data_IF_387510059010
#
_entry.id   IF_387510059010
#
_cell.length_a   1.000
_cell.length_b   1.000
_cell.length_c   1.000
_cell.angle_alpha   90.00
_cell.angle_beta   90.00
_cell.angle_gamma   90.00
#
_symmetry.space_group_name_H-M   'P 1'
#
loop_
_entity.id
_entity.type
_entity.pdbx_description
1 polymer ?
#
# COMPACT_ATOMS: atom_id res chain seq x y z
N UNK A 1 -3.82 17.03 -19.34
CA UNK A 1 -3.57 16.14 -18.36
C UNK A 1 -3.75 16.43 -16.82
N UNK A 2 -4.97 15.85 -16.12
CA UNK A 2 -5.37 16.47 -14.53
C UNK A 2 -3.69 16.41 -13.75
N UNK A 3 -3.72 17.77 -13.04
CA UNK A 3 -2.60 17.90 -12.08
C UNK A 3 -2.49 16.46 -11.08
N UNK A 4 -3.67 15.80 -10.90
CA UNK A 4 -3.28 14.84 -10.21
C UNK A 4 -3.13 13.22 -10.25
N UNK A 5 -3.01 13.25 -12.35
CA UNK A 5 -2.52 12.21 -12.43
C UNK A 5 -1.10 12.18 -12.83
N UNK A 6 -0.71 13.44 -12.86
CA UNK A 6 0.74 14.02 -12.70
C UNK A 6 1.46 13.71 -11.10
N UNK A 7 0.90 14.42 -10.30
CA UNK A 7 1.22 14.44 -9.21
C UNK A 7 1.58 12.50 -9.01
N UNK A 8 0.65 12.15 -9.17
CA UNK A 8 0.42 10.50 -9.00
C UNK A 8 1.89 9.49 -9.85
N UNK A 9 1.61 10.04 -10.89
CA UNK A 9 2.97 9.70 -12.09
C UNK A 9 4.29 10.03 -11.07
N UNK A 10 4.18 11.23 -10.45
CA UNK A 10 6.02 11.22 -9.91
C UNK A 10 5.67 10.69 -8.73
N UNK A 11 4.73 10.47 -8.00
CA UNK A 11 4.93 9.76 -6.49
C UNK A 11 5.67 8.19 -6.75
N UNK A 12 4.57 7.63 -8.06
CA UNK A 12 5.32 6.40 -8.20
C UNK A 12 6.83 6.18 -8.64
N UNK A 13 6.67 7.32 -9.55
CA UNK A 13 8.56 7.28 -9.80
C UNK A 13 9.42 7.17 -9.04
N UNK A 14 8.73 8.28 -7.86
CA UNK A 14 9.91 8.62 -6.85
C UNK A 14 9.69 6.88 -6.19
N UNK A 15 8.59 6.32 -6.23
CA UNK A 15 8.64 5.06 -5.41
C UNK A 15 9.37 3.71 -5.80
N UNK A 16 9.44 4.06 -7.36
CA UNK A 16 9.79 3.14 -7.92
C UNK A 16 11.25 3.53 -8.15
N UNK A 17 11.86 4.24 -8.34
CA UNK A 17 12.89 4.59 -8.02
C UNK A 17 14.27 4.43 -6.39
N UNK A 18 13.27 4.47 -5.38
CA UNK A 18 13.72 3.57 -4.05
C UNK A 18 13.34 2.24 -4.72
N UNK A 19 12.60 1.48 -4.80
CA UNK A 19 12.16 0.03 -5.25
C UNK A 19 13.77 -0.16 -5.54
N UNK A 20 14.21 0.20 -6.52
CA UNK A 20 15.30 -0.30 -7.46
C UNK A 20 16.03 0.20 -6.72
N UNK A 21 16.86 1.07 -6.50
CA UNK A 21 17.96 1.58 -5.84
C UNK A 21 18.14 1.16 -4.16
N UNK A 22 17.05 0.55 -3.54
CA UNK A 22 17.31 0.56 -1.83
C UNK A 22 18.46 -0.83 -1.94
N UNK A 23 18.17 -1.96 -3.06
CA UNK A 23 18.52 -3.34 -3.06
C UNK A 23 20.31 -3.21 -3.19
N UNK A 24 20.56 -2.35 -4.21
CA UNK A 24 21.81 -2.02 -4.80
C UNK A 24 22.40 -0.90 -3.42
N UNK A 25 21.71 -0.45 -2.69
CA UNK A 25 22.82 -0.30 -1.34
C UNK A 25 23.40 -0.76 -0.55
N UNK A 26 22.53 -2.17 -0.11
CA UNK A 26 22.72 -3.31 0.44
C UNK A 26 24.06 -4.11 0.43
N UNK A 27 25.16 -4.47 0.60
CA UNK A 27 26.06 -5.28 -0.17
C UNK A 27 26.01 -6.99 -0.64
N UNK A 28 26.45 -6.92 -1.59
CA UNK A 28 25.69 -7.40 -2.96
C UNK A 28 26.69 -9.10 -2.79
N UNK A 29 27.30 -9.44 -1.80
CA UNK A 29 27.88 -10.84 -1.58
C UNK A 29 27.02 -11.74 -0.68
N UNK A 30 25.90 -12.04 -1.57
CA UNK A 30 25.30 -13.07 -1.98
C UNK A 30 26.12 -14.11 -2.43
N UNK A 31 26.60 -15.15 -1.68
CA UNK A 31 27.37 -16.01 -2.36
C UNK A 31 26.30 -16.83 -2.87
N UNK A 32 26.34 -17.76 -3.65
CA UNK A 32 25.50 -18.73 -4.75
C UNK A 32 24.86 -19.69 -4.05
N UNK A 33 24.56 -19.29 -2.76
CA UNK A 33 23.76 -20.16 -2.30
C UNK A 33 22.02 -20.65 -2.03
N UNK A 34 21.73 -21.95 -1.50
CA UNK A 34 20.53 -21.97 -1.22
C UNK A 34 19.82 -20.88 -0.58
N UNK A 35 18.74 -20.03 -1.23
CA UNK A 35 18.10 -18.97 -0.50
C UNK A 35 17.36 -17.68 -1.46
N UNK A 36 18.95 -17.69 -2.17
CA UNK A 36 19.00 -16.57 -3.78
C UNK A 36 17.73 -16.69 -4.56
N UNK A 37 16.59 -17.90 -4.48
CA UNK A 37 15.47 -17.96 -5.34
C UNK A 37 14.55 -17.39 -4.30
N UNK A 38 14.51 -17.24 -2.66
CA UNK A 38 12.99 -16.75 -2.26
C UNK A 38 13.24 -15.87 -2.73
N UNK A 39 14.71 -14.83 -2.10
CA UNK A 39 14.82 -13.34 -2.45
C UNK A 39 14.10 -12.59 -3.45
N UNK A 40 14.66 -13.55 -4.67
CA UNK A 40 14.13 -13.18 -5.90
C UNK A 40 13.19 -13.77 -6.75
N UNK A 41 12.03 -14.63 -5.90
CA UNK A 41 10.74 -14.82 -5.87
C UNK A 41 10.06 -13.57 -5.11
N UNK A 42 9.95 -13.03 -3.68
CA UNK A 42 10.21 -11.83 -3.37
C UNK A 42 9.83 -10.90 -3.59
N UNK A 43 10.78 -10.65 -4.47
CA UNK A 43 10.96 -9.44 -5.23
C UNK A 43 10.31 -9.50 -6.46
N UNK A 44 9.93 -10.29 -7.14
CA UNK A 44 9.04 -10.45 -8.35
C UNK A 44 7.99 -10.28 -7.80
N UNK A 45 7.17 -11.23 -6.92
CA UNK A 45 5.81 -10.92 -6.41
C UNK A 45 5.47 -9.71 -5.70
N UNK A 46 6.46 -8.98 -5.34
CA UNK A 46 5.77 -8.21 -4.55
C UNK A 46 6.06 -6.94 -5.92
N UNK A 47 6.93 -6.85 -6.65
CA UNK A 47 6.96 -6.00 -7.91
C UNK A 47 5.78 -6.12 -9.15
N UNK A 48 5.16 -7.06 -8.94
CA UNK A 48 4.33 -7.05 -9.64
C UNK A 48 3.02 -7.32 -9.13
N UNK A 49 2.68 -7.17 -8.17
CA UNK A 49 1.39 -6.02 -6.94
C UNK A 49 1.75 -4.93 -7.43
N UNK A 50 2.77 -4.26 -7.26
CA UNK A 50 2.81 -2.87 -7.24
C UNK A 50 2.74 -2.35 -8.95
N UNK A 51 3.32 -3.17 -9.89
CA UNK A 51 2.22 -3.14 -11.15
C UNK A 51 1.07 -3.05 -11.16
N UNK A 52 0.55 -4.17 -10.69
CA UNK A 52 -0.89 -4.58 -10.99
C UNK A 52 -1.87 -3.10 -10.14
N UNK A 53 -1.15 -2.44 -8.89
CA UNK A 53 -2.27 -1.56 -8.20
C UNK A 53 -2.02 -0.44 -8.48
N UNK A 54 -0.69 -0.19 -9.31
CA UNK A 54 -0.37 1.09 -10.01
C UNK A 54 -1.34 1.46 -11.30
N UNK A 55 -1.75 0.17 -12.01
CA UNK A 55 -2.33 -0.76 -13.06
C UNK A 55 -3.68 -0.48 -12.70
N UNK A 56 -4.01 -0.13 -11.70
CA UNK A 56 -5.52 -0.25 -11.23
C UNK A 56 -5.58 1.12 -10.42
N UNK A 57 -4.94 1.61 -10.34
CA UNK A 57 -5.12 3.60 -10.17
C UNK A 57 -5.08 4.21 -11.11
N UNK A 58 -4.35 3.51 -12.03
CA UNK A 58 -4.46 4.33 -13.66
C UNK A 58 -5.81 4.32 -14.73
N UNK A 59 -6.23 2.99 -14.30
CA UNK A 59 -7.61 2.41 -14.96
C UNK A 59 -8.46 3.21 -14.67
N UNK A 60 -8.88 2.85 -13.27
CA UNK A 60 -9.80 2.66 -11.63
C UNK A 60 -10.21 4.18 -12.22
N UNK A 61 -11.29 4.41 -12.51
CA UNK A 61 -11.85 5.82 -12.15
C UNK A 61 -12.47 6.23 -10.33
N UNK A 62 -12.14 4.95 -9.41
CA UNK A 62 -12.85 4.59 -8.17
C UNK A 62 -11.92 6.60 -7.35
N UNK A 63 -12.07 6.57 -6.24
CA UNK A 63 -11.54 7.04 -5.39
C UNK A 63 -10.35 7.37 -4.94
N UNK A 64 -10.02 8.30 -5.63
CA UNK A 64 -8.41 8.51 -5.69
C UNK A 64 -7.51 8.53 -3.73
N UNK A 65 -8.44 8.52 -2.82
CA UNK A 65 -7.89 7.73 -1.51
C UNK A 65 -7.42 6.15 -1.52
N UNK A 66 -8.34 5.23 -2.16
CA UNK A 66 -8.09 4.20 -1.76
C UNK A 66 -7.31 3.78 -3.23
N UNK A 67 -6.75 4.35 -4.51
CA UNK A 67 -5.93 4.22 -5.18
C UNK A 67 -4.58 4.25 -4.31
N UNK A 68 -4.32 5.60 -3.72
CA UNK A 68 -2.98 5.98 -2.97
C UNK A 68 -2.86 5.12 -1.89
N UNK A 69 -3.84 4.48 -1.36
CA UNK A 69 -3.52 3.51 0.11
C UNK A 69 -3.33 2.15 -0.36
N UNK A 70 -3.27 1.60 -1.77
CA UNK A 70 -3.02 0.51 -2.90
C UNK A 70 -1.75 0.72 -2.59
N UNK A 71 -1.13 1.85 -3.32
CA UNK A 71 -0.08 2.30 -3.79
C UNK A 71 1.14 2.09 -2.75
N UNK A 72 0.68 3.32 -1.81
CA UNK A 72 1.36 3.11 -0.86
C UNK A 72 2.38 1.80 -0.24
N UNK A 73 0.72 1.34 -0.10
CA UNK A 73 1.39 -0.19 1.03
C UNK A 73 1.91 -1.08 -0.18
N UNK A 74 1.53 -1.07 -1.27
CA UNK A 74 2.73 -2.07 -2.39
C UNK A 74 4.07 -1.56 -2.04
N UNK A 75 4.21 -0.21 -2.17
CA UNK A 75 5.55 0.34 -1.77
C UNK A 75 6.40 0.34 -0.68
N UNK A 76 5.57 -0.12 0.14
CA UNK A 76 5.95 -0.80 1.50
C UNK A 76 5.72 -2.14 1.94
N UNK A 77 5.01 -2.76 1.58
CA UNK A 77 5.84 -4.11 1.01
C UNK A 77 7.09 -4.62 0.35
N UNK A 78 7.89 -3.32 -0.59
CA UNK A 78 9.18 -3.52 -0.93
C UNK A 78 10.38 -4.03 0.18
N UNK A 79 9.65 -3.65 1.34
CA UNK A 79 10.65 -3.44 2.53
C UNK A 79 10.82 -5.04 3.31
N UNK A 80 9.66 -5.75 2.97
CA UNK A 80 9.66 -7.23 2.74
C UNK A 80 10.89 -8.38 1.87
N UNK A 81 10.84 -8.25 0.54
CA UNK A 81 12.59 -9.35 0.01
C UNK A 81 13.46 -8.50 0.87
N UNK A 82 13.27 -7.24 1.58
CA UNK A 82 15.04 -6.64 1.89
C UNK A 82 14.83 -7.81 3.64
N UNK A 83 13.83 -7.98 4.43
CA UNK A 83 13.48 -8.75 5.63
C UNK A 83 13.92 -10.20 5.18
N UNK A 84 13.71 -10.74 4.10
CA UNK A 84 13.91 -12.07 3.49
C UNK A 84 15.53 -12.07 3.58
N UNK A 85 16.31 -11.00 2.59
CA UNK A 85 17.25 -11.04 2.08
C UNK A 85 18.11 -11.03 3.71
N UNK A 86 17.98 -10.03 4.51
CA UNK A 86 18.49 -10.06 6.22
C UNK A 86 18.61 -11.34 6.83
N UNK A 87 17.21 -12.23 6.37
CA UNK A 87 16.89 -13.31 7.59
C UNK A 87 17.60 -14.53 6.51
N UNK A 88 18.10 -14.07 5.31
CA UNK A 88 18.89 -15.29 5.01
C UNK A 88 20.72 -15.22 5.29
N UNK A 89 20.59 -13.86 5.00
CA UNK A 89 22.26 -13.43 5.44
C UNK A 89 22.92 -13.78 6.79
N UNK A 90 21.65 -13.46 7.93
CA UNK A 90 21.62 -14.39 8.88
C UNK A 90 22.16 -15.65 9.65
N UNK A 91 22.10 -16.56 8.56
CA UNK A 91 21.67 -17.98 9.10
C UNK A 91 20.82 -18.35 9.83
N UNK A 92 19.39 -17.76 9.68
CA UNK A 92 18.48 -18.22 11.33
C UNK A 92 18.37 -19.33 10.74
N UNK A 93 18.02 -20.06 12.13
CA UNK A 93 17.35 -21.21 11.81
C UNK A 93 16.00 -21.70 11.03
N UNK A 94 15.74 -22.48 10.02
CA UNK A 94 14.64 -21.93 9.27
C UNK A 94 14.19 -21.06 8.49
N UNK A 95 15.09 -20.24 7.94
CA UNK A 95 14.57 -18.95 7.53
C UNK A 95 14.59 -19.55 5.83
N UNK A 96 14.14 -20.30 5.18
CA UNK A 96 13.59 -20.88 4.30
C UNK A 96 12.46 -21.33 4.28
N UNK A 97 11.73 -21.85 5.06
CA UNK A 97 10.62 -22.35 5.47
C UNK A 97 9.94 -20.75 6.12
N UNK A 98 10.39 -19.90 6.88
CA UNK A 98 10.03 -18.43 7.24
C UNK A 98 9.95 -17.62 6.20
N UNK A 99 10.95 -17.84 5.03
CA UNK A 99 10.40 -17.12 3.71
C UNK A 99 9.38 -17.17 3.01
N UNK A 100 8.68 -18.54 2.98
CA UNK A 100 7.88 -18.72 2.12
C UNK A 100 6.72 -18.19 3.05
N UNK A 101 6.60 -18.63 4.76
CA UNK A 101 5.10 -18.10 5.19
C UNK A 101 5.13 -16.28 4.97
N UNK A 102 6.44 -15.87 4.94
CA UNK A 102 6.34 -14.41 5.01
C UNK A 102 5.83 -13.88 3.78
N UNK A 103 6.13 -14.79 2.54
CA UNK A 103 5.40 -14.00 1.17
C UNK A 103 4.20 -14.53 1.25
N UNK A 104 3.73 -15.60 1.47
CA UNK A 104 2.37 -16.09 1.26
C UNK A 104 1.55 -15.51 2.37
N UNK A 105 1.86 -14.80 3.53
CA UNK A 105 1.27 -13.98 4.03
C UNK A 105 0.94 -12.50 3.81
N UNK A 106 2.00 -12.26 3.28
CA UNK A 106 2.10 -11.00 2.49
C UNK A 106 0.97 -10.85 1.25
N UNK A 107 0.89 -12.18 0.67
CA UNK A 107 0.05 -11.65 -0.72
C UNK A 107 -1.18 -12.31 0.16
N UNK A 108 -1.64 -13.16 1.00
CA UNK A 108 -3.28 -12.61 1.27
C UNK A 108 -3.55 -11.69 1.81
N UNK A 109 -2.72 -10.96 2.85
CA UNK A 109 -2.70 -9.39 3.58
C UNK A 109 -3.41 -8.73 2.25
N UNK A 110 -2.28 -9.04 1.13
CA UNK A 110 -2.38 -7.75 0.11
C UNK A 110 -3.60 -8.11 -0.76
N UNK A 111 -4.08 -9.42 -1.22
CA UNK A 111 -5.14 -9.85 -2.02
C UNK A 111 -6.84 -9.23 -1.26
N UNK A 112 -6.22 -9.08 0.41
CA UNK A 112 -7.33 -8.61 1.45
C UNK A 112 -7.77 -7.49 1.28
N UNK A 113 -6.75 -6.65 1.53
CA UNK A 113 -6.83 -5.28 1.47
C UNK A 113 -7.28 -4.51 -0.27
N UNK A 114 -7.06 -5.38 -1.00
CA UNK A 114 -7.49 -5.05 -2.55
C UNK A 114 -8.81 -5.42 -3.23
N UNK A 115 -9.32 -6.49 -2.18
CA UNK A 115 -10.72 -6.82 -2.24
C UNK A 115 -11.32 -6.33 -1.64
N UNK A 116 -11.09 -5.79 -0.15
CA UNK A 116 -11.72 -4.35 0.72
C UNK A 116 -11.77 -3.45 0.21
N UNK A 117 -10.98 -2.82 -0.03
CA UNK A 117 -11.12 -1.77 -0.33
C UNK A 117 -11.51 -1.50 -2.68
N UNK A 118 -11.57 -2.91 -3.05
CA UNK A 118 -12.79 -2.58 -4.37
C UNK A 118 -13.92 -2.66 -3.80
N UNK A 119 -14.26 -3.46 -2.70
CA UNK A 119 -15.87 -3.45 -2.27
C UNK A 119 -16.36 -2.63 -1.78
N UNK A 120 -15.12 -1.52 -1.00
CA UNK A 120 -15.87 -0.54 0.01
C UNK A 120 -16.00 0.69 -1.39
N UNK A 121 -15.17 0.63 -2.22
CA UNK A 121 -15.20 2.23 -3.41
C UNK A 121 -16.45 1.76 -4.10
N UNK A 122 -16.72 0.43 -4.81
CA UNK A 122 -18.20 -0.33 -5.20
C UNK A 122 -19.30 0.86 -4.27
N UNK A 123 -19.37 0.62 -2.89
CA UNK A 123 -20.48 0.72 -2.33
C UNK A 123 -20.41 2.19 -1.78
N UNK A 124 -19.74 2.85 -1.76
CA UNK A 124 -19.61 4.25 -2.08
C UNK A 124 -20.25 4.67 -3.39
N UNK A 125 -19.35 4.15 -4.37
CA UNK A 125 -20.08 4.52 -5.89
C UNK A 125 -21.36 4.56 -5.84
N UNK A 126 -22.04 2.94 -5.17
CA UNK A 126 -23.56 2.96 -5.30
C UNK A 126 -24.61 3.74 -4.17
N UNK A 127 -23.65 4.10 -3.12
CA UNK A 127 -24.12 5.03 -2.30
C UNK A 127 -24.17 6.40 -2.41
N UNK A 128 -23.16 7.52 -3.20
CA UNK A 128 -23.22 8.49 -4.14
C UNK A 128 -24.24 8.56 -5.11
N UNK A 129 -24.60 7.38 -5.84
CA UNK A 129 -25.72 7.49 -7.32
C UNK A 129 -26.90 7.82 -5.93
N UNK A 130 -26.90 7.26 -4.92
CA UNK A 130 -28.32 7.02 -4.11
C UNK A 130 -28.62 8.31 -3.63
N UNK A 131 -27.75 9.46 -3.21
CA UNK A 131 -27.63 10.44 -2.34
C UNK A 131 -27.31 11.66 -3.32
N UNK A 132 -26.91 11.47 -4.29
CA UNK A 132 -27.45 12.03 -5.34
C UNK A 132 -28.56 12.81 -5.36
N UNK A 133 -28.82 14.43 -4.92
CA UNK A 133 -30.04 15.17 -4.76
C UNK A 133 -30.68 14.84 -3.55
N UNK A 134 -30.31 14.37 -2.52
CA UNK A 134 -31.13 14.27 -1.39
C UNK A 134 -30.11 15.54 -0.71
N UNK A 135 -30.70 16.45 0.17
CA UNK A 135 -30.51 17.38 0.98
C UNK A 135 -30.17 16.67 2.17
N UNK A 136 -28.91 16.99 3.03
CA UNK A 136 -28.02 16.68 3.97
C UNK A 136 -28.79 17.40 5.15
N UNK A 137 -29.71 17.28 6.30
CA UNK A 137 -29.81 18.53 7.02
C UNK A 137 -28.52 18.46 7.47
N UNK A 138 -28.32 19.80 7.89
CA UNK A 138 -27.05 20.08 8.44
C UNK A 138 -27.28 20.44 10.05
N UNK A 139 -27.27 19.47 10.91
CA UNK A 139 -27.62 19.77 12.40
C UNK A 139 -26.82 20.55 12.74
N UNK A 140 -27.32 21.98 13.13
CA UNK A 140 -26.64 22.97 13.44
C UNK A 140 -25.86 22.86 14.98
N UNK A 141 -24.49 23.07 14.82
CA UNK A 141 -23.95 22.35 16.05
C UNK A 141 -24.08 23.85 16.78
N UNK A 142 -24.70 23.04 18.19
CA UNK A 142 -25.24 24.01 19.25
C UNK A 142 -23.66 23.98 19.86
N UNK A 143 -23.05 24.92 19.70
CA UNK A 143 -21.78 25.49 20.35
C UNK A 143 -22.31 26.21 21.72
N UNK A 144 -22.69 25.70 22.82
CA UNK A 144 -22.62 25.82 24.16
C UNK A 144 -21.57 26.36 24.80
N UNK A 145 -21.59 27.77 24.54
CA UNK A 145 -20.65 28.95 25.12
C UNK A 145 -21.18 28.75 26.71
N UNK A 146 -19.91 28.02 27.77
CA UNK A 146 -20.55 28.22 28.80
C UNK A 146 -19.95 29.65 29.36
N UNK A 147 -20.70 31.18 29.43
CA UNK A 147 -20.54 31.94 29.83
C UNK A 147 -20.66 31.72 31.71
N UNK A 148 -20.26 31.16 31.81
CA UNK A 148 -19.34 30.94 33.89
C UNK A 148 -17.68 31.05 33.91
N UNK A 149 -17.53 31.66 33.69
CA UNK A 149 -15.73 32.08 34.28
C UNK A 149 -15.32 33.62 34.37
N UNK A 150 -16.46 34.74 34.56
CA UNK A 150 -16.37 35.79 34.95
C UNK A 150 -17.52 36.51 36.27
N UNK A 151 -17.14 35.70 37.49
CA UNK A 151 -17.14 36.34 38.70
C UNK A 151 -16.74 35.12 39.69
N UNK A 152 -15.54 35.30 40.60
CA UNK A 152 -15.41 35.18 41.96
C UNK A 152 -13.70 35.93 42.09
#
# INVERSE_FOLDING_TARGET
>A
MNKLKIAFICEFLIILSVVIAVPFMLNNDFSLTEGIGYYIAAKVIIGLLLLASSGYAFFHSGPTGSNTVLVVTAALFQLIPMGIRYMLLALLPGADIWSIVIIAATLLIYCGLFFGLAFMDKKMADRDIVSAGHEIPVAEEKVILNDEEEGK
#
